data_IF_016905468531
#
_entry.id   IF_016905468531
#
_cell.length_a   1.000
_cell.length_b   1.000
_cell.length_c   1.000
_cell.angle_alpha   90.00
_cell.angle_beta   90.00
_cell.angle_gamma   90.00
#
_symmetry.space_group_name_H-M   'P 1'
#
loop_
_entity.id
_entity.type
_entity.pdbx_description
1 polymer ?
#
# COMPACT_ATOMS: atom_id res chain seq x y z
N UNK A 1 -7.00 -24.88 28.23
CA UNK A 1 -5.93 -24.85 27.17
C UNK A 1 -7.31 -24.56 26.00
N UNK A 2 -7.09 -23.19 25.73
CA UNK A 2 -8.12 -22.77 24.35
C UNK A 2 -7.02 -23.15 23.40
N UNK A 3 -7.44 -24.07 22.41
CA UNK A 3 -6.43 -24.06 20.93
C UNK A 3 -6.55 -22.72 19.96
N UNK A 4 -5.40 -21.80 20.47
CA UNK A 4 -4.74 -21.01 19.11
C UNK A 4 -5.05 -21.37 18.54
N UNK A 5 -5.12 -21.09 17.23
CA UNK A 5 -5.28 -21.17 15.74
C UNK A 5 -3.97 -20.93 15.19
N UNK A 6 -4.14 -22.02 14.27
CA UNK A 6 -2.34 -22.20 13.70
C UNK A 6 -2.14 -20.75 12.87
N UNK A 7 -0.75 -20.17 12.54
CA UNK A 7 -0.67 -19.07 12.02
C UNK A 7 -0.79 -19.66 11.26
N UNK A 8 -2.25 -18.36 9.77
CA UNK A 8 -2.38 -18.85 8.61
C UNK A 8 -1.20 -18.49 8.11
N UNK A 9 -1.05 -19.02 6.90
CA UNK A 9 0.61 -19.00 5.52
C UNK A 9 0.11 -17.72 5.21
N UNK A 10 1.19 -17.09 4.83
CA UNK A 10 1.67 -16.19 4.03
C UNK A 10 1.08 -15.46 2.74
N UNK A 11 0.15 -14.72 2.54
CA UNK A 11 -0.60 -14.14 1.25
C UNK A 11 0.08 -12.92 0.82
N UNK A 12 0.12 -13.26 -0.68
CA UNK A 12 0.37 -11.88 -1.47
C UNK A 12 -0.29 -10.97 -1.49
N UNK A 13 0.05 -9.80 -1.98
CA UNK A 13 -0.81 -8.31 -1.67
C UNK A 13 -1.19 -8.93 -3.42
N UNK A 14 -2.78 -8.66 -3.79
CA UNK A 14 -2.99 -8.59 -5.11
C UNK A 14 -2.35 -7.42 -6.42
N UNK A 15 -2.30 -8.04 -7.26
CA UNK A 15 -1.25 -7.03 -8.35
C UNK A 15 -2.14 -5.86 -8.59
N UNK A 16 -2.02 -5.05 -8.78
CA UNK A 16 -2.95 -3.46 -8.76
C UNK A 16 -2.34 -3.61 -9.81
N UNK A 17 -3.62 -2.98 -10.85
CA UNK A 17 -3.58 -2.57 -12.35
C UNK A 17 -3.74 -1.30 -12.83
N UNK A 18 -2.67 -0.46 -13.73
CA UNK A 18 -2.81 0.39 -14.26
C UNK A 18 -4.36 0.72 -15.05
N UNK A 19 -4.55 2.19 -14.72
CA UNK A 19 -5.58 3.05 -15.27
C UNK A 19 -5.36 3.09 -16.53
N UNK A 20 -6.06 3.15 -17.30
CA UNK A 20 -6.15 2.84 -19.19
C UNK A 20 -4.73 3.68 -20.02
N UNK A 21 -5.38 4.92 -19.37
CA UNK A 21 -4.06 6.65 -19.04
C UNK A 21 -2.87 7.12 -18.21
N UNK A 22 -2.64 5.44 -17.31
CA UNK A 22 -1.12 5.45 -16.79
C UNK A 22 0.06 5.96 -17.71
N UNK A 23 0.54 6.76 -17.72
CA UNK A 23 1.68 6.64 -18.53
C UNK A 23 2.60 5.94 -18.13
N UNK A 24 2.96 5.84 -16.73
CA UNK A 24 4.11 4.68 -16.32
C UNK A 24 3.86 3.01 -16.37
N UNK A 25 3.18 2.93 -17.27
CA UNK A 25 2.53 1.61 -17.31
C UNK A 25 3.74 1.20 -18.34
N UNK A 26 4.44 -0.31 -18.08
CA UNK A 26 5.38 -1.29 -18.98
C UNK A 26 4.20 -2.33 -19.85
N UNK A 27 5.48 -3.14 -20.07
CA UNK A 27 5.01 -4.09 -21.27
C UNK A 27 4.53 -5.66 -19.88
N UNK A 28 4.73 -5.44 -18.83
CA UNK A 28 4.69 -6.36 -17.81
C UNK A 28 3.66 -6.16 -16.45
N UNK A 29 3.12 -5.01 -16.86
CA UNK A 29 1.98 -4.47 -16.59
C UNK A 29 0.82 -4.66 -16.94
N UNK A 30 -0.43 -5.15 -15.78
CA UNK A 30 -1.40 -5.21 -16.16
C UNK A 30 -2.35 -4.26 -16.29
N UNK A 31 -3.17 -3.73 -17.34
CA UNK A 31 -4.28 -2.43 -17.70
C UNK A 31 -5.28 -2.85 -17.45
N UNK A 32 -5.96 -2.34 -16.63
CA UNK A 32 -7.85 -2.20 -16.26
C UNK A 32 -8.17 -1.74 -17.61
N UNK A 33 -9.05 -2.19 -18.07
CA UNK A 33 -9.64 -1.45 -19.51
C UNK A 33 -11.12 -1.79 -19.00
N UNK A 34 -12.06 -2.39 -18.34
CA UNK A 34 -13.28 -1.98 -17.53
C UNK A 34 -13.41 -1.18 -16.41
N UNK A 35 -13.76 0.22 -16.04
CA UNK A 35 -14.00 1.01 -15.00
C UNK A 35 -15.23 1.18 -14.36
N UNK A 36 -16.39 0.00 -15.15
CA UNK A 36 -17.20 -0.10 -14.12
C UNK A 36 -17.66 -0.49 -13.27
N UNK A 37 -16.15 -1.17 -12.43
CA UNK A 37 -16.14 -1.73 -10.85
C UNK A 37 -16.08 -0.49 -10.09
N UNK A 38 -15.78 0.59 -10.82
CA UNK A 38 -15.50 1.95 -9.93
C UNK A 38 -16.95 2.73 -9.77
N UNK A 39 -17.60 2.00 -8.74
CA UNK A 39 -19.09 2.67 -8.51
C UNK A 39 -19.41 3.29 -7.15
N UNK A 40 -20.26 4.28 -6.77
CA UNK A 40 -20.58 4.41 -5.36
C UNK A 40 -19.09 5.30 -5.07
N UNK A 41 -18.78 5.73 -3.71
CA UNK A 41 -17.66 6.84 -3.52
C UNK A 41 -16.49 5.76 -3.37
N UNK A 42 -15.85 6.83 -3.96
CA UNK A 42 -13.87 6.39 -4.71
C UNK A 42 -13.50 7.16 -3.38
N UNK A 43 -12.17 6.31 -3.15
CA UNK A 43 -11.08 7.06 -2.15
C UNK A 43 -9.84 6.76 -3.17
N UNK A 44 -8.83 8.28 -3.34
CA UNK A 44 -7.75 8.25 -3.70
C UNK A 44 -6.43 8.41 -3.03
N UNK A 45 -5.97 7.56 -2.96
CA UNK A 45 -4.34 8.04 -1.65
C UNK A 45 -3.43 8.69 -2.67
N UNK A 46 -2.63 9.10 -2.55
CA UNK A 46 -1.18 9.01 -2.66
C UNK A 46 0.03 7.46 -2.86
N UNK A 47 0.25 7.40 -4.24
CA UNK A 47 1.10 6.26 -4.66
C UNK A 47 2.27 6.43 -3.80
N UNK A 48 2.84 5.54 -2.50
CA UNK A 48 4.13 5.82 -1.96
C UNK A 48 5.11 5.32 -2.79
N UNK A 49 6.31 5.65 -2.49
CA UNK A 49 6.68 4.90 -3.39
C UNK A 49 8.24 4.66 -2.20
N UNK A 50 8.05 2.83 -1.83
CA UNK A 50 8.40 2.79 -0.90
C UNK A 50 8.73 0.74 -1.52
N UNK A 51 8.73 -0.12 -0.48
CA UNK A 51 8.13 -1.50 -0.33
C UNK A 51 6.93 -1.81 0.33
N UNK A 52 6.32 -2.77 -0.63
CA UNK A 52 4.83 -3.39 0.47
C UNK A 52 5.56 -4.52 1.13
N UNK A 53 4.68 -3.98 2.22
CA UNK A 53 4.90 -5.23 3.41
C UNK A 53 4.08 -5.39 3.92
N UNK A 54 3.54 -6.48 4.28
CA UNK A 54 2.18 -6.90 5.04
C UNK A 54 2.25 -7.42 6.20
N UNK A 55 1.60 -6.58 7.75
CA UNK A 55 1.64 -7.07 8.96
C UNK A 55 0.70 -8.16 9.24
N UNK A 56 0.98 -9.22 9.88
CA UNK A 56 -0.34 -10.34 10.33
C UNK A 56 -0.12 -10.35 12.33
N UNK A 57 -0.71 -11.26 12.59
CA UNK A 57 -0.54 -11.38 14.05
C UNK A 57 0.74 -12.24 14.00
N UNK A 58 1.07 -13.38 13.33
CA UNK A 58 2.35 -14.17 13.63
C UNK A 58 3.75 -14.07 12.89
N UNK A 59 3.15 -12.95 11.71
CA UNK A 59 4.18 -13.00 10.82
C UNK A 59 4.56 -11.68 9.98
N UNK A 60 5.48 -11.32 9.53
CA UNK A 60 5.89 -9.56 8.66
C UNK A 60 6.23 -10.16 7.08
N UNK A 61 6.25 -9.81 6.76
CA UNK A 61 6.78 -10.23 5.29
C UNK A 61 6.67 -9.27 3.76
N UNK A 62 7.70 -9.10 3.17
CA UNK A 62 7.18 -8.34 1.64
C UNK A 62 6.19 -9.18 0.89
N UNK A 63 5.85 -8.74 -0.58
CA UNK A 63 4.59 -8.68 -1.47
C UNK A 63 5.77 -10.44 -1.89
N UNK A 64 6.70 -10.49 -2.17
CA UNK A 64 7.52 -11.53 -2.29
C UNK A 64 7.16 -12.69 -1.16
N UNK A 65 6.66 -13.02 -0.60
CA UNK A 65 6.80 -13.91 0.40
C UNK A 65 8.09 -14.57 1.00
N UNK A 66 8.64 -14.91 0.26
CA UNK A 66 9.80 -15.62 -0.11
C UNK A 66 10.85 -14.71 0.47
N UNK A 67 10.81 -13.74 0.45
CA UNK A 67 12.28 -12.74 -0.01
C UNK A 67 13.04 -12.52 1.34
N UNK A 68 12.26 -12.89 2.52
CA UNK A 68 12.54 -12.63 3.83
C UNK A 68 12.83 -11.34 4.29
N UNK A 69 13.45 -11.05 5.46
CA UNK A 69 13.07 -8.77 6.07
C UNK A 69 14.38 -8.64 5.36
N UNK A 70 14.80 -7.85 4.60
CA UNK A 70 15.74 -6.61 4.06
C UNK A 70 15.76 -5.83 5.01
N UNK A 71 16.99 -5.54 5.16
CA UNK A 71 17.69 -4.24 5.97
C UNK A 71 16.76 -3.00 5.59
N UNK A 72 16.48 -2.28 4.82
CA UNK A 72 15.28 -1.53 4.85
C UNK A 72 14.05 -1.50 5.41
N UNK A 73 13.98 -2.86 5.52
CA UNK A 73 12.26 -3.03 6.14
C UNK A 73 12.26 -3.47 7.28
N UNK A 74 13.80 -3.32 8.18
CA UNK A 74 13.86 -3.62 9.67
C UNK A 74 13.03 -2.58 10.59
N UNK A 75 12.89 -1.33 9.82
CA UNK A 75 11.87 0.28 11.00
C UNK A 75 10.95 -0.73 10.93
N UNK A 76 10.16 -0.78 9.86
CA UNK A 76 8.94 -1.47 9.95
C UNK A 76 9.04 -3.11 10.67
N UNK A 77 9.69 -3.43 10.42
CA UNK A 77 9.88 -4.44 11.68
C UNK A 77 9.70 -4.57 12.67
N UNK A 78 10.58 -3.78 13.53
CA UNK A 78 10.29 -3.06 14.54
C UNK A 78 8.88 -2.51 15.09
N UNK A 79 8.60 -2.06 14.24
CA UNK A 79 6.81 -1.41 14.27
C UNK A 79 5.97 -2.65 14.63
N UNK A 80 6.28 -3.76 13.58
CA UNK A 80 5.18 -4.48 13.65
C UNK A 80 5.39 -5.35 15.31
N UNK A 81 6.73 -5.55 15.27
CA UNK A 81 6.66 -6.74 16.51
C UNK A 81 6.21 -5.76 18.08
N UNK A 82 5.98 -4.41 18.16
CA UNK A 82 5.13 -3.75 18.81
C UNK A 82 3.46 -3.66 18.80
N UNK A 83 2.66 -3.99 17.26
CA UNK A 83 1.60 -3.67 17.28
C UNK A 83 0.64 -5.20 16.74
N UNK A 84 1.89 -6.36 16.49
CA UNK A 84 1.50 -7.68 16.06
C UNK A 84 0.28 -8.34 17.10
N UNK A 85 0.39 -8.30 18.10
CA UNK A 85 -0.21 -8.69 19.38
C UNK A 85 -2.00 -8.55 19.00
N UNK A 86 -1.69 -6.93 18.87
CA UNK A 86 -3.45 -6.50 18.45
C UNK A 86 -4.15 -6.93 16.93
N UNK A 87 -3.15 -7.50 15.95
CA UNK A 87 -3.90 -8.14 14.40
C UNK A 87 -4.94 -9.04 15.30
N UNK A 88 -6.20 -9.30 14.41
CA UNK A 88 -6.44 -10.52 14.84
C UNK A 88 -6.28 -11.05 13.89
N UNK A 89 -6.50 -12.49 14.88
CA UNK A 89 -6.07 -13.73 13.78
C UNK A 89 -6.79 -14.12 12.07
N UNK A 90 -5.95 -14.19 11.15
CA UNK A 90 -6.19 -13.83 9.71
C UNK A 90 -6.38 -13.08 9.12
N UNK A 91 -5.93 -11.96 10.00
CA UNK A 91 -6.29 -10.42 9.65
C UNK A 91 -4.79 -9.81 8.91
N UNK A 92 -4.65 -9.17 7.93
CA UNK A 92 -3.54 -8.81 7.04
C UNK A 92 -3.94 -7.09 7.16
N UNK A 93 -2.79 -6.24 7.79
CA UNK A 93 -1.96 -4.91 7.25
C UNK A 93 -1.21 -4.81 6.78
N UNK A 94 -1.53 -3.95 5.48
CA UNK A 94 -0.68 -3.68 4.12
C UNK A 94 -0.21 -2.48 4.06
N UNK A 95 1.23 -2.10 3.92
CA UNK A 95 1.24 -0.71 4.31
C UNK A 95 2.71 -0.50 3.25
N UNK A 96 3.37 0.27 2.89
CA UNK A 96 4.50 0.63 2.36
C UNK A 96 5.33 0.85 2.89
N UNK A 97 6.50 0.26 3.44
CA UNK A 97 7.77 0.72 3.99
C UNK A 97 8.80 1.98 3.07
N UNK A 98 8.40 2.93 3.99
CA UNK A 98 9.42 3.78 3.56
C UNK A 98 10.37 4.04 3.96
N UNK A 99 10.89 3.65 4.86
CA UNK A 99 12.46 3.80 5.74
C UNK A 99 13.97 4.27 4.92
N UNK A 100 13.47 3.14 3.46
CA UNK A 100 14.89 3.58 2.61
C UNK A 100 13.86 4.21 1.46
N UNK A 101 14.56 5.73 1.08
CA UNK A 101 14.73 6.35 -0.24
C UNK A 101 14.67 5.81 -1.43
N UNK A 102 13.37 5.34 -2.45
CA UNK A 102 13.63 4.95 -3.42
C UNK A 102 14.25 6.07 -4.52
N UNK A 103 12.37 5.77 -5.12
CA UNK A 103 12.61 7.33 -6.56
C UNK A 103 12.42 8.79 -6.23
N UNK A 104 11.46 8.64 -4.65
CA UNK A 104 11.38 9.90 -4.25
C UNK A 104 11.76 9.78 -2.86
N UNK A 105 12.18 11.27 -2.74
CA UNK A 105 13.14 11.82 -1.84
C UNK A 105 11.88 12.53 -0.96
N UNK A 106 11.21 11.66 0.24
CA UNK A 106 10.45 12.31 1.06
C UNK A 106 11.02 13.01 2.25
N UNK A 107 10.54 14.42 2.68
CA UNK A 107 11.20 14.88 3.52
C UNK A 107 10.64 14.97 5.20
N UNK A 108 9.36 14.51 4.91
CA UNK A 108 8.45 14.63 6.20
C UNK A 108 7.19 13.39 6.23
N UNK A 109 7.65 12.41 6.39
CA UNK A 109 6.93 11.25 6.40
C UNK A 109 6.78 11.24 7.44
N UNK A 110 5.52 10.70 7.96
CA UNK A 110 4.73 10.36 9.38
C UNK A 110 5.11 9.29 10.30
N UNK A 111 5.76 8.03 9.27
CA UNK A 111 6.24 7.16 9.83
C UNK A 111 7.14 6.26 9.07
N UNK A 112 7.77 5.52 9.25
CA UNK A 112 8.69 4.02 8.96
C UNK A 112 7.47 3.23 7.68
N UNK A 113 6.72 2.91 7.98
CA UNK A 113 5.44 2.49 7.36
C UNK A 113 4.09 2.97 7.87
N UNK A 114 3.39 2.81 6.36
CA UNK A 114 2.53 3.61 5.81
C UNK A 114 1.33 2.90 5.45
N UNK A 115 0.34 2.29 6.29
CA UNK A 115 -1.06 1.68 6.05
C UNK A 115 -1.72 2.38 4.34
N UNK A 116 -2.26 1.17 3.76
CA UNK A 116 -3.00 1.46 2.57
C UNK A 116 -4.26 0.26 2.26
N UNK A 117 -3.77 -0.36 2.84
CA UNK A 117 -5.24 -1.90 2.87
C UNK A 117 -5.25 -2.41 4.45
N UNK A 118 -6.69 -2.64 4.50
CA UNK A 118 -6.67 -3.70 5.64
C UNK A 118 -7.43 -4.88 5.15
N UNK A 119 -6.82 -6.34 5.43
CA UNK A 119 -7.78 -7.55 5.08
C UNK A 119 -8.36 -8.25 6.25
N UNK A 120 -9.58 -8.70 6.51
CA UNK A 120 -9.75 -9.76 7.72
C UNK A 120 -9.80 -10.91 6.64
N UNK A 121 -10.08 -12.17 7.90
CA UNK A 121 -9.97 -13.35 7.82
C UNK A 121 -10.87 -14.20 6.51
N UNK A 122 -11.83 -13.02 6.06
CA UNK A 122 -12.80 -14.16 5.15
C UNK A 122 -12.18 -13.73 3.30
N UNK A 123 -10.57 -12.79 3.17
CA UNK A 123 -9.78 -12.65 2.16
C UNK A 123 -11.14 -11.35 1.70
N UNK A 124 -11.25 -10.33 2.84
CA UNK A 124 -12.40 -8.79 2.17
C UNK A 124 -11.29 -8.29 2.33
N UNK A 125 -10.85 -6.94 1.56
CA UNK A 125 -10.51 -5.77 1.87
C UNK A 125 -11.36 -5.09 2.29
N UNK A 126 -10.75 -4.13 3.61
CA UNK A 126 -12.12 -3.58 4.47
C UNK A 126 -12.86 -2.37 3.89
N UNK A 127 -13.50 -1.94 4.23
CA UNK A 127 -14.15 -0.43 4.00
C UNK A 127 -13.21 0.59 4.24
N UNK A 128 -13.11 1.92 3.61
CA UNK A 128 -11.79 2.64 3.16
C UNK A 128 -11.74 3.28 4.86
N UNK A 129 -13.38 3.41 5.25
CA UNK A 129 -13.33 3.92 7.07
C UNK A 129 -12.98 2.78 8.11
N UNK A 130 -12.99 1.59 7.76
CA UNK A 130 -12.33 0.71 8.61
C UNK A 130 -11.15 0.53 8.56
N UNK A 131 -10.63 0.71 7.69
CA UNK A 131 -8.84 0.60 7.14
C UNK A 131 -8.12 1.89 7.42
N UNK A 132 -8.67 2.89 7.97
CA UNK A 132 -8.54 3.94 9.01
C UNK A 132 -9.07 3.65 9.99
N UNK A 133 -9.84 3.08 10.58
CA UNK A 133 -10.64 3.02 11.93
C UNK A 133 -8.78 1.75 12.51
N UNK A 134 -8.75 0.84 11.90
CA UNK A 134 -7.92 -0.12 12.43
C UNK A 134 -6.23 0.76 11.95
N UNK A 135 -6.00 1.34 11.56
CA UNK A 135 -4.93 2.15 11.25
C UNK A 135 -4.86 2.99 12.70
N UNK A 136 -5.77 3.47 13.23
CA UNK A 136 -5.99 4.34 14.14
C UNK A 136 -5.75 3.67 14.97
N UNK A 137 -6.61 2.51 15.55
CA UNK A 137 -6.37 1.48 16.84
C UNK A 137 -5.10 0.80 16.33
N UNK A 138 -4.45 0.76 15.81
CA UNK A 138 -3.10 0.22 16.01
C UNK A 138 -2.07 1.39 15.70
N UNK A 139 -2.03 2.34 16.16
CA UNK A 139 -1.60 3.78 15.95
C UNK A 139 -0.54 3.40 14.68
N UNK A 140 -1.23 3.56 13.37
CA UNK A 140 -0.19 3.23 12.39
C UNK A 140 -0.49 4.56 11.70
N UNK A 141 0.35 5.10 10.98
CA UNK A 141 0.21 6.16 9.87
C UNK A 141 -0.70 5.49 8.43
N UNK A 142 -1.30 6.26 7.83
CA UNK A 142 -2.17 6.26 6.82
C UNK A 142 -0.88 6.85 5.62
N UNK A 143 -1.39 6.20 4.48
CA UNK A 143 -0.92 6.78 3.27
C UNK A 143 -1.56 7.96 2.90
N UNK A 144 -1.26 9.24 2.88
CA UNK A 144 -1.80 10.59 2.33
C UNK A 144 -2.96 10.48 1.88
N UNK A 145 -4.68 10.26 2.28
CA UNK A 145 -5.94 10.73 0.89
C UNK A 145 -5.60 12.00 0.76
N UNK A 146 -6.01 11.94 -1.15
CA UNK A 146 -6.27 13.24 -1.97
C UNK A 146 -7.14 13.10 -2.30
N UNK A 147 -7.78 12.48 -2.74
CA UNK A 147 -9.36 12.64 -2.83
C UNK A 147 -10.19 11.50 -2.22
N UNK A 148 -11.29 12.26 -1.88
CA UNK A 148 -12.72 11.50 -1.20
C UNK A 148 -13.79 11.67 -1.89
N UNK A 149 -14.66 11.05 -2.80
CA UNK A 149 -15.60 11.63 -3.68
C UNK A 149 -16.76 10.48 -5.05
N UNK A 150 -17.50 10.91 -5.48
CA UNK A 150 -18.11 9.86 -6.40
C UNK A 150 -16.95 9.49 -7.39
N UNK A 151 -16.23 10.50 -8.03
CA UNK A 151 -15.96 10.30 -9.61
C UNK A 151 -14.53 9.99 -9.72
N UNK A 152 -14.13 9.37 -11.18
CA UNK A 152 -12.99 8.50 -11.17
C UNK A 152 -11.93 10.46 -11.81
N UNK A 153 -12.95 11.42 -12.41
CA UNK A 153 -12.36 12.49 -13.28
C UNK A 153 -11.85 13.72 -12.29
N UNK A 154 -12.63 14.18 -10.89
CA UNK A 154 -11.92 14.78 -10.11
C UNK A 154 -10.57 14.33 -8.95
N UNK A 155 -10.78 12.96 -9.04
CA UNK A 155 -9.59 11.84 -8.34
C UNK A 155 -8.30 12.06 -8.90
N UNK A 156 -8.69 11.78 -10.78
CA UNK A 156 -7.29 12.16 -11.57
C UNK A 156 -6.42 13.43 -11.02
N UNK A 157 -7.75 14.45 -10.92
CA UNK A 157 -7.26 16.37 -10.96
C UNK A 157 -6.90 16.30 -9.34
N UNK A 158 -7.17 15.34 -8.68
CA UNK A 158 -6.82 15.93 -7.18
C UNK A 158 -5.24 15.70 -7.03
N UNK A 159 -4.63 14.61 -7.37
CA UNK A 159 -2.97 14.58 -7.48
C UNK A 159 -2.40 15.66 -8.05
N UNK A 160 -3.06 16.07 -9.20
CA UNK A 160 -2.08 17.53 -9.99
C UNK A 160 -2.51 18.60 -9.39
N UNK A 161 -3.55 19.01 -8.55
CA UNK A 161 -3.69 19.84 -7.19
C UNK A 161 -2.85 19.69 -6.17
N UNK A 162 -2.34 18.70 -5.63
CA UNK A 162 -1.44 18.70 -4.28
C UNK A 162 0.07 17.93 -4.44
N UNK A 163 0.22 17.53 -5.74
CA UNK A 163 1.69 16.82 -6.12
C UNK A 163 1.63 17.09 -7.12
N UNK A 164 3.20 16.50 -7.35
CA UNK A 164 3.89 17.29 -8.67
C UNK A 164 4.79 15.85 -9.06
N UNK A 165 5.79 15.96 -10.14
CA UNK A 165 6.48 14.93 -10.50
C UNK A 165 7.76 14.69 -9.98
N UNK A 166 7.87 15.15 -8.93
CA UNK A 166 9.44 15.74 -8.35
C UNK A 166 9.07 14.67 -6.86
N UNK A 167 7.58 15.14 -6.28
CA UNK A 167 7.22 14.74 -4.65
C UNK A 167 6.52 13.03 -4.72
N UNK A 168 6.09 12.99 -5.75
CA UNK A 168 5.12 11.65 -5.69
C UNK A 168 4.74 11.01 -7.22
N UNK A 169 4.40 9.46 -7.18
CA UNK A 169 4.76 8.67 -8.19
C UNK A 169 3.00 8.63 -8.11
N UNK A 170 2.57 8.60 -7.95
CA UNK A 170 1.45 9.18 -8.85
C UNK A 170 -0.08 8.44 -7.53
N UNK A 171 -1.13 8.21 -8.06
CA UNK A 171 -2.06 7.47 -7.15
C UNK A 171 -2.28 6.38 -7.26
N UNK A 172 -3.42 6.09 -6.31
CA UNK A 172 -4.26 4.46 -5.86
C UNK A 172 -5.36 4.95 -5.93
N UNK A 173 -6.17 4.75 -6.47
CA UNK A 173 -7.89 4.51 -6.52
C UNK A 173 -8.46 3.27 -6.51
N UNK A 174 -9.06 3.04 -5.14
CA UNK A 174 -10.01 2.26 -4.91
C UNK A 174 -11.65 2.84 -4.25
N UNK A 175 -12.30 2.17 -4.66
CA UNK A 175 -14.06 2.15 -4.36
C UNK A 175 -14.23 2.27 -2.61
N UNK A 176 -14.91 2.67 -2.20
CA UNK A 176 -15.06 2.60 -0.57
C UNK A 176 -15.19 1.99 0.32
N UNK A 177 -16.12 1.17 -0.96
CA UNK A 177 -16.46 -0.37 0.01
C UNK A 177 -15.81 -1.11 0.17
N UNK A 178 -16.50 -2.25 0.92
CA UNK A 178 -15.40 -3.38 0.90
C UNK A 178 -15.33 -4.33 -0.05
N UNK A 179 -14.37 -4.94 -0.10
CA UNK A 179 -13.74 -5.69 -1.76
C UNK A 179 -13.41 -7.00 -1.34
N UNK A 180 -14.10 -7.97 -1.65
CA UNK A 180 -13.77 -9.66 -2.06
C UNK A 180 -12.49 -9.57 -3.03
N UNK A 181 -11.83 -10.13 -2.55
CA UNK A 181 -10.11 -10.80 -3.25
C UNK A 181 -10.21 -10.79 -4.71
N UNK A 182 -11.35 -11.80 -5.01
CA UNK A 182 -11.64 -11.82 -6.69
C UNK A 182 -12.11 -10.36 -7.75
N UNK A 183 -13.02 -9.79 -6.30
CA UNK A 183 -13.13 -8.21 -7.36
C UNK A 183 -11.97 -7.34 -7.11
N UNK A 184 -11.10 -7.23 -6.74
CA UNK A 184 -9.88 -6.72 -6.06
C UNK A 184 -9.33 -6.03 -7.55
N UNK A 185 -9.19 -6.88 -8.63
CA UNK A 185 -8.36 -6.06 -9.99
C UNK A 185 -9.58 -5.67 -10.58
N UNK A 186 -10.95 -5.03 -10.41
CA UNK A 186 -11.78 -4.39 -10.92
C UNK A 186 -12.05 -3.51 -10.41
N UNK A 187 -12.04 -3.09 -9.01
CA UNK A 187 -12.32 -2.07 -7.88
C UNK A 187 -11.13 -1.15 -7.39
N UNK A 188 -9.99 -1.73 -7.50
CA UNK A 188 -8.50 -1.26 -7.06
C UNK A 188 -7.30 -0.73 -8.38
N UNK A 189 -6.99 0.33 -8.71
CA UNK A 189 -6.70 0.56 -9.58
C UNK A 189 -5.40 1.59 -9.70
N UNK A 190 -4.12 2.30 -10.16
CA UNK A 190 -3.25 2.72 -9.76
C UNK A 190 -3.10 3.57 -11.14
N UNK A 191 -2.48 5.05 -11.01
CA UNK A 191 -1.72 5.39 -11.93
C UNK A 191 -0.16 6.10 -11.55
N UNK A 192 0.07 6.08 -12.36
CA UNK A 192 2.09 6.06 -11.87
C UNK A 192 2.43 7.21 -13.04
N UNK A 193 2.84 8.29 -12.51
CA UNK A 193 3.63 9.68 -13.84
C UNK A 193 4.11 8.92 -14.96
N UNK A 194 4.35 9.80 -15.87
CA UNK A 194 5.80 9.13 -17.00
C UNK A 194 7.27 9.69 -16.56
N UNK A 195 7.89 8.29 -16.63
CA UNK A 195 9.43 8.68 -16.53
C UNK A 195 9.87 8.38 -15.01
N UNK A 196 8.50 7.92 -14.56
CA UNK A 196 9.04 7.38 -13.08
C UNK A 196 10.04 5.71 -13.09
N UNK A 197 11.38 6.36 -12.58
CA UNK A 197 12.53 5.61 -12.21
C UNK A 197 12.28 4.18 -11.39
N UNK A 198 11.94 2.84 -11.86
CA UNK A 198 12.00 1.88 -10.95
C UNK A 198 13.42 2.15 -10.24
N UNK A 199 13.51 1.76 -8.97
CA UNK A 199 14.83 1.22 -8.59
C UNK A 199 15.33 0.26 -9.08
N UNK A 200 16.78 -0.15 -9.47
CA UNK A 200 17.15 -1.07 -10.10
C UNK A 200 17.25 -2.34 -9.38
N UNK A 201 16.86 -4.02 -9.71
CA UNK A 201 16.94 -5.07 -8.90
C UNK A 201 18.33 -5.24 -8.48
N UNK A 202 19.31 -4.39 -8.45
CA UNK A 202 20.79 -4.44 -8.08
C UNK A 202 20.38 -4.09 -6.20
N UNK A 203 19.66 -3.24 -5.74
CA UNK A 203 19.30 -2.88 -4.45
C UNK A 203 19.05 -4.01 -3.69
N UNK A 204 18.44 -5.23 -4.67
CA UNK A 204 18.23 -6.48 -3.33
C UNK A 204 19.49 -7.16 -2.82
N UNK A 205 20.55 -6.99 -2.73
CA UNK A 205 21.77 -6.96 -2.64
C UNK A 205 22.48 -6.37 -2.02
N UNK A 206 21.75 -4.82 -1.49
CA UNK A 206 22.82 -3.61 -0.76
C UNK A 206 22.27 -3.45 0.76
N UNK A 207 23.27 -3.15 1.36
CA UNK A 207 22.99 -2.78 2.67
C UNK A 207 23.30 -1.13 2.79
N UNK A 208 23.44 -0.37 1.93
CA UNK A 208 23.66 0.91 1.73
C UNK A 208 22.73 1.19 0.94
N UNK A 209 21.57 2.19 1.32
CA UNK A 209 21.06 2.89 1.33
C UNK A 209 20.77 4.58 1.37
N UNK A 210 19.98 5.25 0.97
CA UNK A 210 19.82 6.84 1.58
C UNK A 210 18.22 6.44 2.20
N UNK A 211 18.23 7.51 3.32
CA UNK A 211 16.83 6.88 4.06
C UNK A 211 15.87 8.60 4.09
N UNK A 212 14.84 8.31 4.22
CA UNK A 212 14.11 9.26 3.76
C UNK A 212 13.99 10.30 4.93
N UNK A 213 13.58 10.95 4.89
CA UNK A 213 12.75 12.69 5.64
C UNK A 213 11.49 11.48 6.86
N UNK A 214 11.69 11.96 8.03
CA UNK A 214 10.65 11.88 8.98
C UNK A 214 10.05 13.23 9.76
N UNK A 215 8.62 13.03 10.57
CA UNK A 215 8.10 14.35 11.05
C UNK A 215 8.85 14.13 12.58
N UNK A 216 9.05 15.27 12.95
CA UNK A 216 10.25 15.19 14.12
C UNK A 216 8.84 14.67 15.26
#
# INVERSE_FOLDING_TARGET
MRNEPEPAPARKYPRTHHLPDSPGATSDDRILTDLDGFTGELVVTEKMDGGNVTFTRDLMYARSVDSGTHPWDRPAKALWARVAHEIPYGWRICGESVWARRSVAYTDLPGVFLVFAVWDATHTLRSWDETVEWAALLELPLVPVLHRGPDLATARAAWSRQRDADGSEGFVVRTAAPIPEAEFGRRVAKWVRPQHVRTEASWRHRDDFAVNGFAH
#
